data_IF_613827011668
#
_entry.id   IF_613827011668
#
_cell.length_a   1.000
_cell.length_b   1.000
_cell.length_c   1.000
_cell.angle_alpha   90.00
_cell.angle_beta   90.00
_cell.angle_gamma   90.00
#
_symmetry.space_group_name_H-M   'P 1'
#
loop_
_entity.id
_entity.type
_entity.pdbx_description
1 polymer ?
#
# COMPACT_ATOMS: atom_id res chain seq x y z
N UNK A 1 -26.36 -4.46 26.15
CA UNK A 1 -24.86 -5.08 26.05
C UNK A 1 -23.85 -4.20 25.79
N UNK A 2 -22.73 -3.99 26.38
CA UNK A 2 -21.41 -3.13 25.63
C UNK A 2 -21.36 -2.54 24.75
N UNK A 3 -21.69 -1.89 24.18
CA UNK A 3 -21.02 -1.37 22.27
C UNK A 3 -19.41 -1.85 22.34
N UNK A 4 -19.74 -2.48 21.73
CA UNK A 4 -17.70 -2.82 21.61
C UNK A 4 -17.54 -2.13 20.91
N UNK A 5 -16.74 -1.02 21.67
CA UNK A 5 -15.84 0.04 20.62
C UNK A 5 -14.17 -0.14 20.53
N UNK A 6 -13.54 -0.29 19.45
CA UNK A 6 -12.52 -0.29 18.85
C UNK A 6 -11.39 1.27 19.24
N UNK A 7 -10.47 1.18 19.37
CA UNK A 7 -9.78 1.87 19.77
C UNK A 7 -8.17 1.90 18.92
N UNK A 8 -8.07 2.91 17.90
CA UNK A 8 -7.26 3.25 16.86
C UNK A 8 -6.55 3.67 17.50
N UNK A 9 -4.87 3.60 17.65
CA UNK A 9 -3.75 4.91 18.12
C UNK A 9 -2.97 4.78 16.57
N UNK A 10 -2.91 6.07 16.62
CA UNK A 10 -2.16 6.39 15.26
C UNK A 10 -3.08 7.03 13.60
N UNK A 11 -2.73 7.88 13.37
CA UNK A 11 -3.44 8.62 12.12
C UNK A 11 -2.78 8.49 10.89
N UNK A 12 -2.07 7.53 10.73
CA UNK A 12 -1.19 6.97 9.68
C UNK A 12 -1.93 6.21 8.34
N UNK A 13 -1.26 5.83 7.61
CA UNK A 13 -2.19 5.44 6.31
C UNK A 13 -2.28 3.80 6.93
N UNK A 14 -2.22 2.95 7.61
CA UNK A 14 -2.19 1.93 8.58
C UNK A 14 -3.08 2.11 9.57
N UNK A 15 -3.13 3.03 10.13
CA UNK A 15 -4.41 3.28 11.32
C UNK A 15 -5.63 3.69 10.49
N UNK A 16 -5.64 4.55 9.82
CA UNK A 16 -6.85 5.07 8.85
C UNK A 16 -7.34 4.11 8.03
N UNK A 17 -7.01 3.23 7.59
CA UNK A 17 -7.23 1.91 6.30
C UNK A 17 -7.57 1.12 7.72
N UNK A 18 -6.96 0.59 8.66
CA UNK A 18 -8.02 -0.04 9.56
C UNK A 18 -8.89 0.50 10.54
N UNK A 19 -9.51 1.83 10.46
CA UNK A 19 -10.63 2.23 11.06
C UNK A 19 -11.02 2.33 10.08
N UNK A 20 -11.42 2.51 8.80
CA UNK A 20 -12.48 2.41 7.40
C UNK A 20 -12.38 0.94 7.40
N UNK A 21 -11.90 -0.23 7.68
CA UNK A 21 -12.43 -1.56 7.11
C UNK A 21 -12.77 -1.70 8.68
N UNK A 22 -12.90 -1.01 9.83
CA UNK A 22 -13.79 -1.28 11.41
C UNK A 22 -15.24 -0.76 10.89
N UNK A 23 -15.05 0.05 10.60
CA UNK A 23 -16.35 1.13 10.16
C UNK A 23 -16.87 0.23 9.41
N UNK A 24 -16.41 0.04 7.96
CA UNK A 24 -16.97 -0.57 7.16
C UNK A 24 -17.85 -1.96 7.78
N UNK A 25 -17.51 -2.34 8.70
CA UNK A 25 -17.86 -4.15 9.59
C UNK A 25 -18.72 -3.12 10.81
N UNK A 26 -19.46 -2.21 10.07
CA UNK A 26 -20.59 -1.71 11.75
C UNK A 26 -20.03 -1.76 13.05
N UNK A 27 -18.66 -1.84 13.34
CA UNK A 27 -18.07 -1.37 14.19
C UNK A 27 -17.92 0.16 14.83
N UNK A 28 -17.91 0.79 16.02
CA UNK A 28 -17.06 2.27 16.55
C UNK A 28 -16.17 2.09 16.51
N UNK A 29 -15.53 3.56 16.26
CA UNK A 29 -14.07 3.15 15.94
C UNK A 29 -13.48 4.39 16.79
N UNK A 30 -12.96 4.83 17.84
CA UNK A 30 -12.43 5.88 18.30
C UNK A 30 -10.66 6.13 17.93
N UNK A 31 -10.84 6.84 17.26
CA UNK A 31 -9.76 7.27 16.25
C UNK A 31 -8.54 7.77 16.91
N UNK A 32 -7.17 7.55 17.54
CA UNK A 32 -6.56 8.80 18.33
C UNK A 32 -5.49 8.98 17.69
N UNK A 33 -4.98 10.60 17.20
CA UNK A 33 -3.87 11.07 16.92
C UNK A 33 -3.09 11.99 17.46
N UNK A 34 -1.98 12.00 17.90
CA UNK A 34 -0.84 13.15 18.25
C UNK A 34 -1.02 14.10 17.39
N UNK A 35 -1.12 14.20 16.28
CA UNK A 35 -1.19 15.38 14.94
C UNK A 35 -2.61 15.29 14.19
N UNK A 36 -2.82 16.52 13.28
CA UNK A 36 -3.66 15.86 12.42
C UNK A 36 -3.51 14.73 11.28
N UNK A 37 -4.26 14.26 10.87
CA UNK A 37 -4.13 12.60 10.14
C UNK A 37 -3.52 12.87 9.01
N UNK A 38 -3.70 13.96 8.35
CA UNK A 38 -2.94 14.51 7.27
C UNK A 38 -1.67 14.99 7.37
N UNK A 39 -1.05 15.21 8.55
CA UNK A 39 0.63 15.71 9.24
C UNK A 39 1.25 13.99 9.43
N UNK A 40 0.81 12.89 9.29
CA UNK A 40 1.20 12.09 9.70
C UNK A 40 2.46 11.96 8.90
N UNK A 41 3.57 11.05 9.60
CA UNK A 41 4.79 10.73 8.38
C UNK A 41 4.65 10.24 7.48
N UNK A 42 3.61 9.50 7.12
CA UNK A 42 3.23 8.85 5.54
C UNK A 42 2.75 9.58 4.20
N UNK A 43 2.91 11.18 4.79
CA UNK A 43 2.64 12.33 3.70
C UNK A 43 3.73 12.78 2.94
N UNK A 44 5.02 12.10 4.08
CA UNK A 44 6.48 12.52 3.30
C UNK A 44 6.63 11.32 1.94
N UNK A 45 6.10 10.44 1.89
CA UNK A 45 6.38 9.17 0.81
C UNK A 45 6.74 9.90 -0.36
N UNK A 46 7.82 9.77 -0.90
CA UNK A 46 7.80 10.11 -2.46
C UNK A 46 7.90 8.75 -3.74
N UNK A 47 8.51 8.07 -2.86
CA UNK A 47 8.66 6.66 -3.60
C UNK A 47 7.41 6.28 -4.27
N UNK A 48 6.85 5.88 -3.66
CA UNK A 48 5.55 4.66 -4.29
C UNK A 48 5.30 3.36 -3.65
N UNK A 49 4.62 2.61 -4.03
CA UNK A 49 3.53 1.49 -3.76
C UNK A 49 4.06 0.61 -4.79
N UNK A 50 4.79 -0.69 -3.85
CA UNK A 50 5.64 -2.02 -4.97
C UNK A 50 3.97 -2.94 -4.85
N UNK A 51 3.48 -3.34 -6.14
CA UNK A 51 2.54 -4.08 -6.46
C UNK A 51 2.99 -5.41 -7.64
N UNK A 52 2.72 -6.30 -7.48
CA UNK A 52 2.66 -7.34 -8.71
C UNK A 52 1.46 -6.83 -9.68
N UNK A 53 1.82 -6.15 -10.91
CA UNK A 53 1.23 -5.46 -12.34
C UNK A 53 0.54 -6.86 -13.77
N UNK A 54 0.16 -6.33 -14.05
CA UNK A 54 -0.01 -6.96 -15.27
C UNK A 54 1.37 -7.43 -16.33
N UNK A 55 1.79 -5.65 -16.42
CA UNK A 55 3.01 -5.29 -17.27
C UNK A 55 4.48 -6.00 -16.89
N UNK A 56 4.63 -6.36 -14.94
CA UNK A 56 5.43 -7.15 -14.41
C UNK A 56 5.46 -8.62 -14.75
N UNK A 57 3.86 -8.91 -15.07
CA UNK A 57 3.51 -10.89 -15.32
C UNK A 57 3.96 -10.54 -16.51
N UNK A 58 3.91 -9.87 -17.45
CA UNK A 58 4.63 -10.20 -18.74
C UNK A 58 5.60 -10.33 -18.93
N UNK A 59 6.47 -9.56 -17.95
CA UNK A 59 8.09 -9.85 -17.83
C UNK A 59 8.35 -11.25 -17.49
N UNK A 60 7.52 -12.06 -16.49
CA UNK A 60 7.41 -13.51 -15.80
C UNK A 60 7.90 -12.92 -14.36
N UNK A 61 7.13 -11.80 -13.99
CA UNK A 61 7.16 -12.10 -12.22
C UNK A 61 5.52 -11.94 -11.79
N UNK A 62 5.67 -12.54 -10.58
CA UNK A 62 4.46 -12.93 -9.91
C UNK A 62 4.35 -12.28 -8.89
N UNK A 63 3.44 -12.73 -7.48
CA UNK A 63 3.40 -11.94 -6.41
C UNK A 63 4.55 -13.02 -5.60
N UNK A 64 4.94 -14.52 -5.92
CA UNK A 64 5.47 -15.36 -5.60
C UNK A 64 7.31 -14.83 -5.67
N UNK A 65 7.44 -13.86 -6.93
CA UNK A 65 9.02 -13.20 -7.04
C UNK A 65 8.82 -11.81 -6.11
N UNK A 66 7.83 -11.48 -5.58
CA UNK A 66 7.56 -10.16 -5.10
C UNK A 66 7.97 -10.87 -3.32
N UNK A 67 7.47 -11.41 -3.43
CA UNK A 67 7.55 -12.27 -2.10
C UNK A 67 9.35 -12.30 -1.74
N UNK A 68 9.68 -13.00 -2.67
CA UNK A 68 10.93 -13.53 -3.17
C UNK A 68 12.20 -12.58 -2.45
N UNK A 69 11.86 -11.77 -3.57
CA UNK A 69 12.88 -10.32 -3.76
C UNK A 69 12.55 -9.68 -2.43
N UNK A 70 11.52 -9.98 -1.64
CA UNK A 70 11.32 -9.15 -0.01
C UNK A 70 12.34 -9.66 0.87
N UNK A 71 11.77 -11.01 0.63
CA UNK A 71 12.68 -11.89 1.93
C UNK A 71 14.08 -12.03 1.64
N UNK A 72 14.47 -12.41 0.68
CA UNK A 72 16.21 -11.91 -0.20
C UNK A 72 16.73 -10.37 0.66
N UNK A 73 15.86 -9.12 -0.28
CA UNK A 73 16.27 -8.09 0.63
C UNK A 73 15.82 -7.59 2.22
N UNK A 74 15.26 -8.62 2.98
CA UNK A 74 15.19 -8.40 4.54
C UNK A 74 16.39 -9.61 4.84
N UNK A 75 16.99 -9.80 4.30
CA UNK A 75 18.13 -10.97 4.67
C UNK A 75 17.77 -11.93 5.67
N UNK A 76 16.72 -12.78 4.96
CA UNK A 76 15.66 -13.48 5.56
C UNK A 76 15.34 -13.79 6.96
N UNK A 77 15.43 -12.07 7.22
CA UNK A 77 14.99 -11.91 8.82
C UNK A 77 13.69 -12.08 9.03
N UNK A 78 13.15 -11.59 7.94
CA UNK A 78 10.99 -11.39 8.00
C UNK A 78 10.37 -12.92 8.46
N UNK A 79 9.42 -12.65 8.64
CA UNK A 79 8.23 -13.50 8.96
C UNK A 79 7.84 -14.08 7.26
N UNK A 80 8.17 -15.49 6.79
CA UNK A 80 7.47 -16.02 5.16
C UNK A 80 6.26 -15.28 4.82
N UNK A 81 5.20 -15.66 5.89
CA UNK A 81 3.92 -15.69 5.85
C UNK A 81 3.34 -14.95 5.52
N UNK A 82 3.37 -13.80 6.34
CA UNK A 82 3.37 -12.49 6.35
C UNK A 82 3.47 -11.85 5.34
N UNK A 83 4.54 -11.60 4.54
CA UNK A 83 5.27 -11.45 3.48
C UNK A 83 4.55 -11.56 1.86
N UNK A 84 4.29 -13.07 2.24
CA UNK A 84 3.71 -13.57 1.07
C UNK A 84 1.85 -13.15 0.96
N UNK A 85 1.66 -12.91 2.24
CA UNK A 85 0.24 -12.65 2.16
C UNK A 85 0.49 -11.14 1.73
N UNK A 86 1.22 -9.94 1.93
CA UNK A 86 1.41 -9.06 1.54
C UNK A 86 1.68 -8.69 0.57
N UNK A 87 2.32 -9.47 -0.16
CA UNK A 87 2.58 -9.93 -1.71
C UNK A 87 1.35 -10.00 -2.76
N UNK A 88 0.02 -10.99 -2.55
CA UNK A 88 -0.75 -11.50 -2.73
C UNK A 88 -1.49 -10.25 -2.51
N UNK A 89 -2.07 -9.22 -1.88
CA UNK A 89 -3.17 -8.50 -1.14
C UNK A 89 -2.59 -6.98 -2.04
N UNK A 90 -0.85 -7.15 -2.33
CA UNK A 90 -0.61 -5.34 -2.69
C UNK A 90 -1.38 -5.30 -4.00
N UNK A 91 -1.71 -5.97 -4.95
CA UNK A 91 -2.08 -5.86 -6.33
C UNK A 91 -3.70 -5.10 -6.28
N UNK A 92 -4.54 -5.66 -5.52
CA UNK A 92 -5.78 -5.06 -4.98
C UNK A 92 -6.06 -4.17 -4.10
N UNK A 93 -4.68 -3.95 -3.32
CA UNK A 93 -4.69 -2.59 -2.33
C UNK A 93 -4.38 -1.31 -3.64
N UNK A 94 -3.59 -1.65 -4.81
CA UNK A 94 -3.56 -0.42 -5.19
C UNK A 94 -4.98 -0.48 -6.19
N UNK A 95 -5.53 -1.38 -6.69
CA UNK A 95 -7.09 -1.45 -6.85
C UNK A 95 -7.70 -0.77 -6.58
N UNK A 96 -7.83 -1.13 -5.26
CA UNK A 96 -8.54 0.04 -4.31
C UNK A 96 -8.36 1.23 -4.44
N UNK A 97 -6.70 1.82 -3.45
CA UNK A 97 -6.57 3.03 -3.99
C UNK A 97 -7.23 3.61 -5.33
N UNK A 98 -6.68 3.56 -6.44
CA UNK A 98 -7.22 4.03 -7.82
C UNK A 98 -8.76 4.25 -7.44
N UNK A 99 -9.23 3.38 -7.23
CA UNK A 99 -10.92 3.38 -7.38
C UNK A 99 -11.44 4.40 -6.35
N UNK A 100 -10.76 4.84 -5.23
CA UNK A 100 -11.04 5.81 -4.20
C UNK A 100 -9.98 7.58 -4.74
N UNK A 101 -9.91 7.23 -5.86
CA UNK A 101 -9.33 7.85 -6.34
C UNK A 101 -8.22 8.96 -6.21
N UNK A 102 -7.04 8.08 -6.11
CA UNK A 102 -5.76 8.42 -5.97
C UNK A 102 -5.33 8.95 -7.25
N UNK A 103 -4.85 9.29 -7.68
CA UNK A 103 -4.15 10.52 -8.83
C UNK A 103 -2.90 9.28 -9.48
N UNK A 104 -2.69 8.34 -9.34
CA UNK A 104 -1.88 7.38 -9.91
C UNK A 104 -1.32 7.59 -11.47
N UNK A 105 0.08 8.15 -11.36
CA UNK A 105 0.44 8.56 -12.86
C UNK A 105 -0.07 7.85 -14.05
N UNK A 106 -0.27 8.22 -15.19
CA UNK A 106 -1.11 7.32 -16.05
C UNK A 106 0.18 7.85 -17.71
N UNK A 107 -0.02 6.22 -18.04
CA UNK A 107 0.65 6.36 -19.69
C UNK A 107 -0.50 7.12 -20.67
N UNK A 108 0.34 7.64 -21.69
CA UNK A 108 -0.85 8.78 -22.77
C UNK A 108 -2.02 7.48 -22.89
N UNK A 109 -2.02 6.04 -22.78
CA UNK A 109 -3.08 5.51 -23.65
C UNK A 109 -4.08 5.16 -21.83
N UNK A 110 -3.43 5.99 -20.89
CA UNK A 110 -5.03 6.02 -19.58
C UNK A 110 -4.23 4.52 -18.88
N UNK A 111 -3.16 3.99 -19.11
CA UNK A 111 -3.10 2.94 -17.96
C UNK A 111 -1.74 3.02 -17.26
N UNK A 112 -1.74 2.74 -15.89
CA UNK A 112 -1.04 3.14 -14.43
C UNK A 112 0.53 3.46 -15.19
N UNK A 113 0.91 3.99 -15.04
CA UNK A 113 2.30 4.23 -15.39
C UNK A 113 3.23 3.83 -13.99
N UNK A 114 4.45 3.26 -14.57
CA UNK A 114 4.98 2.27 -13.63
C UNK A 114 6.48 3.03 -13.76
N UNK A 115 7.62 2.41 -12.61
CA UNK A 115 8.46 2.88 -12.44
C UNK A 115 9.55 1.83 -11.50
N UNK A 116 10.96 1.86 -12.46
CA UNK A 116 12.01 1.15 -11.29
C UNK A 116 12.25 1.45 -9.46
N UNK A 117 12.27 0.80 -9.06
CA UNK A 117 12.49 1.25 -7.56
C UNK A 117 13.51 0.06 -6.60
N UNK A 118 13.61 0.24 -5.59
CA UNK A 118 13.88 -0.56 -4.77
C UNK A 118 14.87 -1.65 -5.17
N UNK A 119 15.49 -1.64 -6.06
CA UNK A 119 17.06 -2.46 -7.04
C UNK A 119 16.08 -3.37 -7.52
N UNK A 120 14.72 -3.96 -7.80
CA UNK A 120 14.30 -4.35 -8.63
C UNK A 120 14.39 -4.22 -10.02
N UNK A 121 14.28 -4.89 -10.70
CA UNK A 121 14.87 -5.29 -12.23
C UNK A 121 13.12 -4.92 -12.82
N UNK A 122 12.63 -4.94 -12.27
CA UNK A 122 11.08 -4.96 -12.77
C UNK A 122 10.09 -3.63 -12.71
N UNK A 123 9.61 -3.00 -13.51
CA UNK A 123 8.66 -2.01 -13.20
C UNK A 123 7.40 -2.07 -12.51
N UNK A 124 7.78 -2.06 -11.05
CA UNK A 124 6.36 -2.83 -10.19
C UNK A 124 5.54 -1.56 -9.11
N UNK A 125 6.65 -0.42 -9.49
CA UNK A 125 6.01 0.71 -8.31
C UNK A 125 5.15 2.05 -8.85
N UNK A 126 3.67 1.80 -8.03
CA UNK A 126 3.18 2.44 -8.73
C UNK A 126 3.23 4.28 -7.66
N UNK A 127 3.03 4.94 -8.75
CA UNK A 127 3.61 6.31 -8.27
C UNK A 127 2.61 7.44 -8.51
N UNK A 128 2.52 8.58 -7.82
CA UNK A 128 2.18 9.84 -7.51
C UNK A 128 2.51 11.42 -8.07
N UNK A 129 3.65 11.31 -8.74
CA UNK A 129 4.57 12.23 -9.49
C UNK A 129 6.05 12.15 -8.06
N UNK A 130 6.17 13.33 -7.21
CA UNK A 130 6.99 12.87 -6.46
C UNK A 130 6.38 12.78 -5.13
N UNK A 131 4.79 13.00 -4.85
CA UNK A 131 4.24 13.02 -3.68
C UNK A 131 3.07 11.87 -3.07
N UNK A 132 3.77 10.50 -3.64
CA UNK A 132 2.92 9.33 -3.80
C UNK A 132 2.13 9.45 -2.12
N UNK A 133 3.02 9.59 -0.92
CA UNK A 133 2.15 9.36 0.19
C UNK A 133 1.41 10.21 0.52
N UNK A 134 1.55 11.67 -0.07
CA UNK A 134 0.39 12.70 -0.02
C UNK A 134 -0.88 12.60 -0.51
N UNK A 135 -0.88 11.57 -1.50
CA UNK A 135 -2.06 11.22 -2.60
C UNK A 135 -2.35 10.16 -2.18
N UNK A 136 -2.35 9.02 -1.21
CA UNK A 136 -2.81 8.08 -0.65
C UNK A 136 -3.34 8.23 1.09
#
# INVERSE_FOLDING_TARGET
MAEHRVIVVGGGLAGLAASVRLAESGLDVDLFSLVPVKRSHSVCAQGGINACNEVARQQGYSEYEHFDETIYGGDFLADQHPVLEMACWAPRIIDLLDRMGVPFNRTMEGQRDLRLFGGSLFKRTHFAGATTGQQL
#
